data_IF_762908509382
#
_entry.id   IF_762908509382
#
_cell.length_a   1.000
_cell.length_b   1.000
_cell.length_c   1.000
_cell.angle_alpha   90.00
_cell.angle_beta   90.00
_cell.angle_gamma   90.00
#
_symmetry.space_group_name_H-M   'P 1'
#
loop_
_entity.id
_entity.type
_entity.pdbx_description
1 polymer ?
#
# COMPACT_ATOMS: atom_id res chain seq x y z
N UNK A 1 24.94 18.83 -17.80
CA UNK A 1 25.32 18.83 -16.06
C UNK A 1 24.74 17.65 -15.58
N UNK A 2 25.41 16.86 -15.65
CA UNK A 2 25.22 15.48 -14.44
C UNK A 2 24.53 16.23 -13.09
N UNK A 3 23.60 16.68 -12.81
CA UNK A 3 22.96 16.85 -11.71
C UNK A 3 21.96 16.45 -11.03
N UNK A 4 21.13 15.25 -12.23
CA UNK A 4 19.91 14.49 -11.72
C UNK A 4 19.73 12.83 -10.82
N UNK A 5 21.28 12.62 -10.93
CA UNK A 5 21.28 11.12 -10.75
C UNK A 5 21.49 10.66 -8.99
N UNK A 6 22.07 11.96 -8.50
CA UNK A 6 22.40 12.25 -6.71
C UNK A 6 20.84 12.10 -5.81
N UNK A 7 19.51 12.39 -6.26
CA UNK A 7 18.75 13.39 -5.99
C UNK A 7 17.95 11.71 -5.21
N UNK A 8 17.71 11.82 -3.73
CA UNK A 8 16.99 10.82 -3.25
C UNK A 8 17.70 9.21 -3.81
N UNK A 9 18.91 9.17 -3.95
CA UNK A 9 19.74 7.78 -3.97
C UNK A 9 19.00 6.46 -3.21
N UNK A 10 19.08 6.88 -2.20
CA UNK A 10 18.71 5.70 -1.46
C UNK A 10 17.14 5.69 -1.42
N UNK A 11 16.27 6.32 -1.23
CA UNK A 11 14.83 6.40 -1.44
C UNK A 11 14.49 5.62 -2.94
N UNK A 12 15.33 5.90 -3.74
CA UNK A 12 15.60 4.88 -5.09
C UNK A 12 15.69 3.57 -4.92
N UNK A 13 16.45 3.60 -4.54
CA UNK A 13 17.14 2.34 -3.84
C UNK A 13 15.94 1.64 -2.98
N UNK A 14 15.42 2.16 -2.08
CA UNK A 14 14.33 1.64 -1.37
C UNK A 14 13.43 1.33 -2.00
N UNK A 15 12.87 2.32 -3.11
CA UNK A 15 11.75 1.60 -3.69
C UNK A 15 11.74 0.47 -4.72
N UNK A 16 13.28 0.36 -4.85
CA UNK A 16 14.00 -0.84 -6.08
C UNK A 16 13.75 -2.20 -5.13
N UNK A 17 14.31 -1.89 -4.00
CA UNK A 17 14.29 -3.29 -2.97
C UNK A 17 12.72 -3.44 -2.25
N UNK A 18 11.62 -2.54 -2.41
CA UNK A 18 10.40 -3.05 -2.33
C UNK A 18 9.70 -3.81 -3.31
N UNK A 19 9.83 -3.17 -4.72
CA UNK A 19 9.14 -3.62 -5.78
C UNK A 19 9.92 -5.41 -5.46
N UNK A 20 11.12 -5.20 -5.21
CA UNK A 20 12.03 -6.81 -5.36
C UNK A 20 11.06 -7.37 -4.67
N UNK A 21 11.02 -7.13 -3.41
CA UNK A 21 10.38 -7.89 -2.59
C UNK A 21 8.88 -8.50 -3.26
N UNK A 22 8.13 -7.36 -3.34
CA UNK A 22 6.30 -7.46 -3.69
C UNK A 22 6.43 -8.43 -4.92
N UNK A 23 7.19 -8.54 -5.49
CA UNK A 23 7.32 -9.38 -7.14
C UNK A 23 7.68 -10.84 -6.29
N UNK A 24 8.66 -10.67 -5.85
CA UNK A 24 8.96 -12.48 -5.10
C UNK A 24 7.74 -12.84 -3.99
N UNK A 25 7.19 -11.95 -3.63
CA UNK A 25 5.91 -12.59 -2.94
C UNK A 25 4.58 -12.59 -3.69
N UNK A 26 4.81 -12.37 -4.90
CA UNK A 26 3.69 -12.43 -6.15
C UNK A 26 2.87 -11.51 -6.42
N UNK A 27 2.85 -10.34 -5.68
CA UNK A 27 2.34 -9.30 -5.35
C UNK A 27 1.99 -8.46 -6.65
N UNK A 28 3.13 -8.08 -7.47
CA UNK A 28 3.30 -7.65 -8.43
C UNK A 28 3.46 -8.51 -9.31
N UNK A 29 3.09 -8.21 -10.80
CA UNK A 29 2.84 -8.63 -12.28
C UNK A 29 3.33 -7.81 -13.32
N UNK A 30 4.67 -8.37 -14.31
CA UNK A 30 5.11 -7.46 -15.23
C UNK A 30 4.89 -5.91 -14.69
N UNK A 31 4.18 -4.91 -15.33
CA UNK A 31 4.26 -4.05 -15.36
C UNK A 31 3.16 -3.48 -14.46
N UNK A 32 2.29 -3.74 -13.82
CA UNK A 32 1.33 -3.71 -13.04
C UNK A 32 1.63 -3.28 -11.92
N UNK A 33 1.04 -2.45 -11.65
CA UNK A 33 0.86 -1.43 -9.78
C UNK A 33 2.20 -0.27 -9.89
N UNK A 34 2.53 0.30 -8.87
CA UNK A 34 3.83 0.96 -8.87
C UNK A 34 3.86 1.10 -6.97
N UNK A 35 4.75 1.79 -6.84
CA UNK A 35 5.88 2.39 -5.19
C UNK A 35 6.35 3.68 -5.60
N UNK A 36 5.98 4.05 -4.28
CA UNK A 36 6.68 5.73 -3.97
C UNK A 36 6.85 5.53 -2.25
N UNK A 37 7.93 6.77 -2.56
CA UNK A 37 8.23 6.73 -1.22
C UNK A 37 8.49 8.67 -1.17
N UNK A 38 8.02 9.02 0.02
CA UNK A 38 8.59 10.44 0.24
C UNK A 38 9.41 10.71 1.03
N UNK A 39 9.97 11.97 0.78
CA UNK A 39 11.42 12.63 1.39
C UNK A 39 11.41 13.94 1.62
N UNK A 40 10.53 14.56 2.08
CA UNK A 40 10.38 16.16 2.54
C UNK A 40 9.25 16.35 1.51
N UNK A 41 9.87 17.33 0.45
CA UNK A 41 8.96 18.21 -0.76
C UNK A 41 8.91 16.95 -2.14
N UNK A 42 9.70 15.92 -1.77
CA UNK A 42 10.17 15.06 -3.28
C UNK A 42 9.30 13.74 -2.85
N UNK A 43 9.00 12.74 -3.91
CA UNK A 43 8.51 11.73 -4.04
C UNK A 43 9.38 10.97 -4.63
N UNK A 44 10.20 9.76 -4.39
CA UNK A 44 10.60 8.62 -5.66
C UNK A 44 9.70 8.09 -5.63
N UNK A 45 9.13 7.53 -7.12
CA UNK A 45 7.88 6.91 -7.80
C UNK A 45 8.71 5.97 -8.73
N UNK A 46 8.22 5.14 -8.83
CA UNK A 46 8.78 4.10 -9.97
C UNK A 46 7.70 4.64 -11.59
N UNK A 47 8.86 4.27 -12.24
CA UNK A 47 8.43 5.07 -13.70
C UNK A 47 7.28 4.11 -14.51
N UNK A 48 6.32 4.72 -15.37
CA UNK A 48 5.40 4.31 -16.53
C UNK A 48 5.92 3.36 -16.90
N UNK A 49 5.48 1.88 -16.77
CA UNK A 49 5.64 0.67 -17.82
C UNK A 49 7.16 0.20 -17.85
N UNK A 50 7.75 0.02 -16.54
CA UNK A 50 8.76 -0.37 -16.23
C UNK A 50 8.38 -1.69 -15.91
N UNK A 51 9.42 -3.14 -15.92
CA UNK A 51 9.16 -4.52 -15.10
C UNK A 51 9.36 -4.34 -13.64
N UNK A 52 8.35 -4.16 -12.96
CA UNK A 52 8.70 -4.14 -11.26
C UNK A 52 9.46 -5.13 -10.53
N UNK A 53 9.29 -5.93 -10.95
CA UNK A 53 10.27 -7.16 -10.73
C UNK A 53 12.15 -6.98 -11.27
N UNK A 54 12.11 -6.25 -12.18
CA UNK A 54 13.74 -5.80 -12.75
C UNK A 54 13.91 -4.23 -12.62
N UNK A 55 13.31 -3.53 -11.54
CA UNK A 55 13.36 -2.41 -11.95
C UNK A 55 14.60 -1.96 -11.24
N UNK A 56 15.34 -0.64 -11.38
CA UNK A 56 16.95 -0.58 -11.38
C UNK A 56 16.32 1.19 -10.64
N UNK A 57 17.29 1.64 -9.76
CA UNK A 57 17.26 3.16 -9.67
C UNK A 57 16.95 4.14 -10.84
N UNK A 58 17.48 3.89 -11.87
CA UNK A 58 17.29 4.44 -13.15
C UNK A 58 16.08 4.52 -13.59
N UNK A 59 15.16 3.42 -13.31
CA UNK A 59 13.66 3.60 -13.30
C UNK A 59 12.93 3.97 -12.31
N UNK A 60 13.47 4.66 -11.55
CA UNK A 60 12.71 5.53 -10.45
C UNK A 60 12.69 6.88 -10.46
N UNK A 61 11.70 7.68 -10.89
CA UNK A 61 11.67 9.31 -10.89
C UNK A 61 11.29 10.13 -9.54
N UNK A 62 11.56 11.25 -9.58
CA UNK A 62 11.47 12.18 -8.76
C UNK A 62 10.97 13.28 -8.87
N UNK A 63 9.63 13.44 -8.22
CA UNK A 63 8.80 14.79 -8.62
C UNK A 63 8.34 15.61 -7.42
N UNK A 64 8.03 16.29 -6.98
CA UNK A 64 7.64 17.27 -6.20
C UNK A 64 6.44 17.13 -5.93
N UNK A 65 5.85 17.44 -4.93
CA UNK A 65 4.54 17.43 -4.50
C UNK A 65 3.07 17.89 -5.31
N UNK A 66 3.64 18.56 -6.28
CA UNK A 66 2.92 19.11 -7.20
C UNK A 66 2.91 17.77 -8.26
N UNK A 67 3.71 17.20 -9.04
CA UNK A 67 3.46 16.42 -9.66
C UNK A 67 4.63 16.84 -10.95
N UNK A 68 5.47 17.83 -10.39
CA UNK A 68 7.07 18.34 -11.13
C UNK A 68 7.57 17.26 -11.35
N UNK A 69 8.57 17.01 -12.28
CA UNK A 69 9.25 16.07 -12.21
C UNK A 69 10.52 17.03 -12.11
N UNK A 70 11.63 16.11 -10.62
CA UNK A 70 12.33 16.76 -10.38
C UNK A 70 13.93 16.23 -11.03
N UNK A 71 13.77 15.12 -11.28
CA UNK A 71 14.88 13.94 -11.40
C UNK A 71 14.63 12.77 -12.08
N UNK A 72 15.47 12.42 -12.90
CA UNK A 72 14.99 11.31 -13.79
C UNK A 72 14.38 11.69 -14.82
N UNK A 73 14.95 10.21 -15.95
CA UNK A 73 14.91 10.68 -17.23
C UNK A 73 13.61 9.73 -17.60
N UNK A 74 12.75 9.04 -17.50
CA UNK A 74 11.39 8.42 -17.26
C UNK A 74 10.20 9.38 -16.95
N UNK A 75 8.97 9.10 -17.69
CA UNK A 75 7.99 9.43 -16.78
C UNK A 75 7.51 9.02 -15.46
N UNK A 76 7.22 9.56 -14.60
CA UNK A 76 6.30 8.84 -13.51
C UNK A 76 5.15 7.67 -13.63
N UNK A 77 4.91 7.03 -13.14
CA UNK A 77 3.54 5.99 -13.17
C UNK A 77 2.58 7.09 -13.92
N UNK A 78 1.74 6.64 -14.66
CA UNK A 78 0.44 7.02 -14.78
C UNK A 78 -0.61 7.51 -13.84
N UNK A 79 -0.73 6.47 -12.74
CA UNK A 79 -1.38 6.80 -11.28
C UNK A 79 -0.24 7.53 -10.46
N UNK A 80 0.11 8.76 -11.04
CA UNK A 80 1.21 9.55 -9.75
C UNK A 80 -0.33 10.40 -9.00
N UNK A 81 -0.98 10.43 -9.32
CA UNK A 81 -2.17 12.05 -8.81
C UNK A 81 -2.82 10.78 -7.63
N UNK A 82 -2.79 9.77 -7.87
CA UNK A 82 -3.37 8.99 -6.87
C UNK A 82 -2.07 8.80 -5.17
N UNK A 83 -0.84 8.66 -5.52
CA UNK A 83 0.14 8.71 -4.94
C UNK A 83 0.24 10.01 -4.12
N UNK A 84 0.06 11.22 -5.16
CA UNK A 84 0.21 12.56 -4.45
C UNK A 84 -0.65 12.95 -3.78
N UNK A 85 -2.03 12.63 -3.71
CA UNK A 85 -3.63 12.78 -3.41
C UNK A 85 -3.16 11.97 -1.58
N UNK A 86 -2.74 10.84 -1.70
CA UNK A 86 -2.47 10.60 -0.37
C UNK A 86 -1.56 11.47 0.02
N UNK A 87 -0.41 11.65 -0.50
CA UNK A 87 0.74 12.26 0.46
C UNK A 87 0.07 13.66 1.38
N UNK A 88 -0.84 14.48 0.18
CA UNK A 88 -1.43 15.61 0.48
C UNK A 88 -2.50 14.94 1.74
N UNK A 89 -3.41 13.99 1.77
CA UNK A 89 -4.33 14.14 2.65
C UNK A 89 -3.94 13.43 4.03
N UNK A 90 -2.99 12.59 3.44
CA UNK A 90 -2.63 11.90 5.46
C UNK A 90 -1.10 12.06 5.60
N UNK A 91 -0.73 11.98 6.53
CA UNK A 91 0.66 11.64 7.22
C UNK A 91 1.62 10.42 6.39
N UNK A 92 1.65 10.24 5.41
CA UNK A 92 1.80 9.12 4.71
C UNK A 92 3.11 9.34 4.01
N UNK A 93 4.00 7.82 4.77
CA UNK A 93 5.99 8.25 3.66
C UNK A 93 6.00 7.22 3.28
N UNK A 94 5.21 6.36 2.53
CA UNK A 94 4.83 5.39 1.29
C UNK A 94 3.61 4.74 1.14
N UNK A 95 3.47 4.91 -0.41
CA UNK A 95 2.18 4.22 -0.86
C UNK A 95 2.76 3.31 -2.18
N UNK A 96 2.18 1.95 -1.97
CA UNK A 96 2.29 0.87 -2.89
C UNK A 96 0.82 0.51 -3.52
N UNK A 97 1.18 0.28 -4.46
CA UNK A 97 -0.16 0.08 -5.21
C UNK A 97 0.31 -1.02 -5.87
N UNK A 98 -0.92 -2.77 -5.94
CA UNK A 98 -0.81 -3.89 -6.34
C UNK A 98 -1.72 -4.40 -6.97
N UNK A 99 -1.53 -5.15 -8.02
CA UNK A 99 -2.90 -5.97 -8.85
C UNK A 99 -2.12 -7.77 -8.27
N UNK A 100 -2.55 -7.49 -6.83
CA UNK A 100 -1.96 -8.54 -6.49
C UNK A 100 -3.53 -9.47 -6.31
N UNK A 101 -3.08 -10.96 -6.63
CA UNK A 101 -4.20 -11.95 -6.91
C UNK A 101 -5.80 -11.83 -5.93
N UNK A 102 -5.65 -12.07 -4.61
CA UNK A 102 -6.53 -11.82 -3.76
C UNK A 102 -7.08 -11.19 -3.41
N UNK A 103 -6.32 -9.55 -3.39
CA UNK A 103 -7.32 -8.69 -3.23
C UNK A 103 -7.75 -8.06 -4.35
N UNK A 104 -7.06 -8.10 -5.77
CA UNK A 104 -8.07 -8.32 -6.83
C UNK A 104 -9.35 -8.85 -6.35
N UNK A 105 -9.02 -10.35 -7.07
CA UNK A 105 -10.18 -11.22 -6.53
C UNK A 105 -11.42 -10.46 -5.75
N UNK A 106 -11.16 -10.88 -4.73
CA UNK A 106 -11.99 -9.72 -3.55
C UNK A 106 -12.98 -8.75 -4.23
N UNK A 107 -12.26 -7.70 -5.06
CA UNK A 107 -12.59 -6.64 -5.33
C UNK A 107 -13.86 -6.24 -6.52
N UNK A 108 -13.41 -7.71 -6.95
CA UNK A 108 -14.80 -8.45 -8.47
C UNK A 108 -16.27 -8.80 -7.45
N UNK A 109 -15.75 -8.89 -6.50
CA UNK A 109 -17.09 -9.59 -6.01
C UNK A 109 -17.60 -9.20 -4.30
N UNK A 110 -16.82 -7.90 -3.72
CA UNK A 110 -17.29 -7.58 -2.44
C UNK A 110 -17.29 -5.88 -2.69
N UNK A 111 -18.05 -5.08 -2.19
CA UNK A 111 -18.34 -3.85 -1.95
C UNK A 111 -17.09 -3.22 -0.30
N UNK A 112 -16.56 -4.28 0.29
CA UNK A 112 -16.12 -4.10 1.53
C UNK A 112 -15.46 -5.37 2.01
N UNK A 113 -14.02 -5.30 2.08
CA UNK A 113 -13.53 -6.63 3.06
C UNK A 113 -13.94 -6.81 4.24
N UNK A 114 -14.89 -7.35 4.84
CA UNK A 114 -15.15 -7.73 6.07
C UNK A 114 -13.67 -7.42 7.35
N UNK A 115 -13.99 -7.20 8.79
CA UNK A 115 -12.97 -7.22 9.37
C UNK A 115 -13.07 -9.01 9.59
N UNK A 116 -12.14 -9.88 8.91
CA UNK A 116 -12.77 -11.03 9.79
C UNK A 116 -11.55 -11.79 10.41
N UNK A 117 -10.09 -11.09 10.88
CA UNK A 117 -8.87 -11.49 11.50
C UNK A 117 -8.26 -9.90 12.15
N UNK A 118 -8.06 -10.01 13.51
CA UNK A 118 -7.54 -8.60 13.92
C UNK A 118 -6.60 -8.28 13.54
N UNK A 119 -5.37 -8.98 13.32
CA UNK A 119 -4.76 -7.86 12.47
C UNK A 119 -4.78 -6.75 11.31
N UNK A 120 -6.26 -7.16 10.43
CA UNK A 120 -7.00 -6.12 10.24
C UNK A 120 -7.13 -4.94 10.27
N UNK A 121 -6.90 -4.54 11.94
CA UNK A 121 -6.78 -3.34 12.14
C UNK A 121 -6.13 -2.46 12.32
N UNK A 122 -4.66 -3.30 12.11
CA UNK A 122 -3.62 -2.51 11.45
C UNK A 122 -3.69 -1.66 10.55
N UNK A 123 -4.81 -2.16 9.27
CA UNK A 123 -4.90 -1.26 8.31
C UNK A 123 -5.95 -0.67 8.38
N UNK A 124 -7.02 -0.48 9.43
CA UNK A 124 -7.97 0.13 10.21
C UNK A 124 -9.22 -0.68 10.22
N UNK A 125 -9.09 -2.03 10.40
CA UNK A 125 -10.50 -2.97 10.29
C UNK A 125 -10.90 -3.29 8.55
N UNK A 126 -12.38 -3.47 8.26
CA UNK A 126 -12.81 -3.67 7.29
C UNK A 126 -12.06 -2.86 6.23
N UNK A 127 -11.75 -3.19 4.85
CA UNK A 127 -11.28 -2.84 4.01
C UNK A 127 -12.11 -2.65 2.65
N UNK A 128 -12.52 -1.02 2.18
CA UNK A 128 -13.53 -0.96 1.13
C UNK A 128 -12.93 -0.87 -0.16
N UNK A 129 -13.67 -1.20 -0.72
CA UNK A 129 -13.54 -1.31 -2.77
C UNK A 129 -13.94 0.52 -3.21
N UNK A 130 -12.80 0.76 -3.39
CA UNK A 130 -12.88 1.90 -4.34
C UNK A 130 -14.25 1.51 -5.74
N UNK A 131 -15.08 2.21 -6.25
CA UNK A 131 -15.42 2.14 -7.52
C UNK A 131 -14.74 2.05 -8.63
N UNK A 132 -14.95 1.30 -9.87
CA UNK A 132 -13.99 1.48 -11.13
C UNK A 132 -14.16 2.69 -11.46
N UNK A 133 -13.14 3.11 -11.41
CA UNK A 133 -13.05 4.44 -12.44
C UNK A 133 -11.46 4.14 -13.44
N UNK A 134 -11.05 4.51 -14.87
CA UNK A 134 -10.44 4.48 -15.91
C UNK A 134 -9.01 4.67 -14.77
N UNK A 135 -7.97 3.69 -14.91
CA UNK A 135 -6.31 3.64 -14.21
C UNK A 135 -6.11 4.99 -14.93
N UNK A 136 -5.60 6.47 -13.55
CA UNK A 136 -4.57 7.41 -13.96
C UNK A 136 -5.58 8.50 -14.20
N UNK A 137 -6.58 8.31 -13.85
CA UNK A 137 -7.91 9.33 -14.05
C UNK A 137 -7.82 9.93 -12.35
N UNK A 138 -8.20 10.99 -12.56
CA UNK A 138 -8.48 11.87 -11.15
C UNK A 138 -10.11 11.00 -10.72
N UNK A 139 -10.88 11.06 -11.11
CA UNK A 139 -11.44 9.78 -10.99
C UNK A 139 -11.53 8.92 -9.85
N UNK A 140 -10.91 8.19 -10.53
CA UNK A 140 -10.14 6.75 -9.51
C UNK A 140 -9.33 7.08 -8.68
N UNK A 141 -8.74 8.49 -8.39
CA UNK A 141 -8.11 8.81 -7.37
C UNK A 141 -8.92 9.50 -6.08
N UNK A 142 -10.10 10.33 -6.41
CA UNK A 142 -10.74 10.67 -5.71
C UNK A 142 -11.63 9.46 -5.10
N UNK A 143 -12.11 8.25 -5.88
CA UNK A 143 -12.82 7.43 -5.07
C UNK A 143 -11.34 6.55 -4.21
N UNK A 144 -10.69 6.24 -4.61
CA UNK A 144 -9.46 5.90 -3.68
C UNK A 144 -9.43 6.89 -2.30
N UNK A 145 -9.44 7.88 -2.38
CA UNK A 145 -9.13 8.62 -1.49
C UNK A 145 -10.29 8.88 -0.07
N UNK A 146 -11.82 8.26 -0.94
CA UNK A 146 -12.86 8.52 -0.67
C UNK A 146 -12.97 7.05 0.46
N UNK A 147 -12.49 5.82 -0.08
CA UNK A 147 -12.09 4.24 0.31
C UNK A 147 -11.06 4.06 1.78
N UNK A 148 -10.37 5.41 1.46
CA UNK A 148 -9.08 5.20 2.48
C UNK A 148 -9.24 6.07 3.56
N UNK A 149 -10.22 6.75 3.55
CA UNK A 149 -11.02 7.60 4.87
C UNK A 149 -10.64 6.85 6.06
N UNK A 150 -9.59 7.31 6.99
CA UNK A 150 -9.68 6.28 7.89
C UNK A 150 -9.13 4.56 8.36
N UNK A 151 -8.66 4.55 7.11
CA UNK A 151 -7.82 3.53 6.92
C UNK A 151 -6.78 3.83 5.94
N UNK A 152 -5.73 2.63 6.32
CA UNK A 152 -4.23 2.81 5.45
C UNK A 152 -4.42 1.43 4.47
N UNK A 153 -5.51 1.06 3.96
CA UNK A 153 -5.90 0.19 2.65
C UNK A 153 -7.33 0.25 2.16
N UNK A 154 -6.83 0.31 0.57
CA UNK A 154 -8.31 0.32 -0.22
C UNK A 154 -7.90 -1.11 -1.06
N UNK A 155 -9.42 -1.43 -1.26
CA UNK A 155 -9.14 -2.68 -2.59
C UNK A 155 -10.03 -1.55 -3.92
N UNK A 156 -9.62 -1.80 -4.79
CA UNK A 156 -9.94 -0.95 -6.26
C UNK A 156 -11.14 -1.81 -7.21
N UNK A 157 -12.09 -1.60 -6.79
CA UNK A 157 -13.03 -2.55 -7.97
C UNK A 157 -12.56 -2.95 -9.47
N UNK A 158 -12.29 -4.38 -9.88
CA UNK A 158 -11.86 -4.74 -10.88
C UNK A 158 -10.40 -4.45 -11.20
N UNK A 159 -10.05 -4.16 -10.47
CA UNK A 159 -7.75 -3.27 -10.86
C UNK A 159 -7.20 -4.02 -9.65
N UNK A 160 -7.20 -3.60 -8.56
CA UNK A 160 -6.20 -3.97 -7.68
C UNK A 160 -6.27 -3.66 -5.94
N UNK A 161 -5.27 -3.17 -5.53
CA UNK A 161 -5.53 -2.43 -3.88
C UNK A 161 -4.34 -1.35 -4.07
N UNK A 162 -4.36 -0.61 -3.14
CA UNK A 162 -3.69 0.18 -2.72
C UNK A 162 -3.73 0.32 -1.24
N UNK A 163 -2.48 0.48 -0.65
CA UNK A 163 -2.05 1.20 0.69
C UNK A 163 -1.08 1.31 0.80
N UNK A 164 -0.93 2.58 2.22
CA UNK A 164 -0.07 3.41 2.74
C UNK A 164 0.18 2.95 4.26
N UNK A 165 1.58 3.80 4.55
CA UNK A 165 1.88 3.59 5.96
C UNK A 165 3.31 4.49 5.93
N UNK A 166 3.53 4.85 7.41
CA UNK A 166 4.26 5.91 7.59
C UNK A 166 6.10 5.57 7.26
N UNK A 167 6.16 4.69 7.04
CA UNK A 167 7.92 4.43 6.06
C UNK A 167 7.47 3.38 5.03
N UNK A 168 8.08 2.96 4.06
CA UNK A 168 8.20 2.00 3.08
C UNK A 168 8.18 0.58 3.19
N UNK A 169 8.77 -0.10 4.64
CA UNK A 169 8.78 -1.11 5.08
C UNK A 169 7.00 -1.11 5.68
N UNK A 170 6.67 -0.44 6.30
CA UNK A 170 5.49 -0.15 6.44
C UNK A 170 4.45 -0.46 6.06
N UNK A 171 4.38 0.64 4.82
CA UNK A 171 3.62 0.54 3.53
C UNK A 171 3.83 -1.11 2.50
N UNK A 172 4.74 -1.64 2.59
CA UNK A 172 5.01 -3.08 2.03
C UNK A 172 4.47 -4.07 2.81
N UNK A 173 4.38 -3.88 4.64
CA UNK A 173 4.13 -5.00 5.38
C UNK A 173 2.49 -4.79 4.95
N UNK A 174 2.11 -3.55 5.35
CA UNK A 174 0.29 -3.15 4.82
C UNK A 174 0.16 -4.28 3.51
N UNK A 175 0.74 -4.53 2.50
CA UNK A 175 0.35 -4.94 1.04
C UNK A 175 0.23 -6.38 1.23
N UNK A 176 1.21 -6.76 1.69
CA UNK A 176 0.97 -8.79 2.37
C UNK A 176 0.03 -8.73 3.58
N UNK A 177 0.07 -7.92 4.38
CA UNK A 177 -1.05 -8.47 5.36
C UNK A 177 -2.76 -8.28 4.40
N UNK A 178 -2.92 -7.14 3.89
CA UNK A 178 -4.03 -7.19 2.69
C UNK A 178 -4.14 -8.47 2.28
N UNK A 179 -3.06 -8.45 1.09
CA UNK A 179 -3.21 -9.65 -0.08
C UNK A 179 -3.47 -11.35 1.26
N UNK A 180 -2.96 -11.41 2.20
CA UNK A 180 -3.36 -12.69 3.65
C UNK A 180 -4.74 -12.26 4.29
N UNK A 181 -5.11 -11.07 4.11
CA UNK A 181 -6.98 -11.04 4.74
C UNK A 181 -7.78 -11.30 3.87
N UNK A 182 -7.15 -11.37 2.35
CA UNK A 182 -8.41 -11.43 1.28
C UNK A 182 -8.16 -12.87 0.78
N UNK A 183 -7.16 -13.26 0.89
CA UNK A 183 -6.60 -15.14 0.57
C UNK A 183 -7.64 -15.32 1.95
N UNK A 184 -7.13 -15.27 3.58
CA UNK A 184 -8.35 -16.03 4.26
C UNK A 184 -9.38 -15.36 4.21
N UNK A 185 -9.91 -14.30 4.01
CA UNK A 185 -11.87 -14.14 3.83
C UNK A 185 -11.92 -15.31 2.41
N UNK A 186 -11.43 -15.37 1.41
CA UNK A 186 -11.62 -16.18 0.63
C UNK A 186 -11.61 -17.51 0.56
N UNK A 187 -11.10 -18.12 1.27
CA UNK A 187 -10.81 -19.80 2.01
C UNK A 187 -12.00 -19.87 2.88
N UNK A 188 -12.14 -19.15 3.91
CA UNK A 188 -13.47 -19.25 4.98
C UNK A 188 -14.91 -19.31 4.02
N UNK A 189 -14.49 -18.60 3.23
CA UNK A 189 -15.94 -18.14 2.82
C UNK A 189 -15.97 -19.15 1.66
N UNK A 190 -15.41 -20.11 0.97
CA UNK A 190 -15.51 -21.28 0.38
C UNK A 190 -15.93 -22.45 1.15
N UNK A 191 -15.54 -22.64 2.49
CA UNK A 191 -16.40 -23.40 3.80
C UNK A 191 -17.43 -23.14 4.31
N UNK A 192 -18.06 -21.67 3.99
CA UNK A 192 -18.76 -21.60 5.23
C UNK A 192 -18.87 -19.42 5.20
N UNK A 193 -20.14 -19.38 5.17
CA UNK A 193 -19.92 -17.85 6.31
C UNK A 193 -19.05 -17.75 7.07
N UNK A 194 -18.12 -16.40 7.10
CA UNK A 194 -17.30 -16.21 7.79
C UNK A 194 -17.28 -15.48 9.07
N UNK A 195 -16.89 -15.79 10.04
CA UNK A 195 -17.48 -14.87 11.58
C UNK A 195 -16.02 -13.45 10.88
N UNK A 196 -17.38 -12.35 11.42
CA UNK A 196 -17.00 -10.95 11.32
C UNK A 196 -16.86 -10.51 12.44
N UNK A 197 -15.55 -9.92 13.26
CA UNK A 197 -15.19 -9.48 14.22
C UNK A 197 -16.14 -8.43 14.30
N UNK A 198 -17.11 -7.61 15.36
CA UNK A 198 -18.15 -7.17 15.52
C UNK A 198 -17.32 -5.50 16.57
N UNK A 199 -17.62 -4.62 16.64
CA UNK A 199 -16.81 -3.59 17.29
C UNK A 199 -16.68 -3.46 18.47
N UNK A 200 -16.97 -4.28 19.35
CA UNK A 200 -16.78 -4.41 20.49
C UNK A 200 -15.59 -5.49 20.72
N UNK A 201 -15.39 -6.49 19.86
CA UNK A 201 -14.81 -7.21 19.51
C UNK A 201 -13.14 -6.76 19.07
N UNK A 202 -13.36 -5.88 17.89
CA UNK A 202 -12.38 -5.05 17.45
C UNK A 202 -11.72 -4.22 18.48
N UNK A 203 -12.50 -3.19 19.62
CA UNK A 203 -12.18 -2.42 20.52
C UNK A 203 -11.14 -2.89 21.17
N UNK A 204 -11.85 -4.67 21.84
CA UNK A 204 -11.09 -4.72 22.66
C UNK A 204 -9.99 -5.39 22.14
N UNK A 205 -9.80 -6.05 21.20
CA UNK A 205 -8.29 -6.04 20.49
C UNK A 205 -7.22 -5.23 20.46
N UNK A 206 -8.04 -4.13 20.12
CA UNK A 206 -7.05 -2.69 19.97
C UNK A 206 -6.23 -2.22 21.66
N UNK A 207 -7.24 -2.22 22.79
CA UNK A 207 -7.05 -1.81 23.76
C UNK A 207 -6.15 -2.95 24.54
N UNK A 208 -6.25 -4.62 24.00
CA UNK A 208 -5.36 -5.60 24.71
C UNK A 208 -3.64 -5.13 23.69
N UNK A 209 -3.77 -4.78 22.54
CA UNK A 209 -2.64 -4.23 21.94
C UNK A 209 -1.79 -2.80 22.71
N UNK A 210 -2.54 -2.24 22.51
CA UNK A 210 -1.73 -0.65 23.61
C UNK A 210 -1.24 -1.20 24.67
N UNK A 211 -1.85 -2.18 25.89
CA UNK A 211 -1.57 -2.78 27.22
C UNK A 211 -0.94 -3.06 27.30
N UNK A 212 -0.15 -4.27 25.97
CA UNK A 212 0.37 -5.30 25.88
C UNK A 212 2.53 -4.52 24.87
N UNK A 213 1.72 -3.64 24.48
CA UNK A 213 2.69 -3.17 23.67
C UNK A 213 3.04 -4.21 22.13
N UNK A 214 1.96 -4.52 21.97
CA UNK A 214 1.73 -5.40 20.36
C UNK A 214 2.40 -5.20 19.28
N UNK A 215 3.39 -6.15 18.77
CA UNK A 215 4.45 -5.92 17.70
C UNK A 215 5.87 -5.12 18.26
N UNK A 216 5.75 -4.99 19.18
CA UNK A 216 7.43 -4.67 20.08
C UNK A 216 7.82 -5.49 20.63
N UNK A 217 9.28 -5.59 20.94
CA UNK A 217 9.94 -6.50 21.06
C UNK A 217 10.79 -6.20 22.50
N UNK A 218 10.43 -6.47 23.43
CA UNK A 218 10.61 -6.08 24.79
C UNK A 218 11.87 -7.00 25.51
N UNK A 219 12.85 -6.57 26.32
CA UNK A 219 14.11 -7.08 26.97
C UNK A 219 13.29 -7.73 28.19
N UNK A 220 13.55 -8.83 28.60
CA UNK A 220 13.39 -9.56 29.77
C UNK A 220 14.37 -8.71 30.73
N UNK A 221 13.49 -8.03 32.29
CA UNK A 221 14.37 -7.21 32.90
C UNK A 221 14.69 -8.47 33.31
N UNK A 222 16.53 -8.60 34.19
CA UNK A 222 16.84 -9.62 35.19
C UNK A 222 16.24 -9.52 36.48
N UNK A 223 15.28 -9.90 36.98
CA UNK A 223 15.22 -9.26 38.64
C UNK A 223 16.50 -9.75 38.79
N UNK A 224 17.61 -8.86 39.49
CA UNK A 224 18.50 -8.93 40.22
C UNK A 224 18.05 -9.01 41.54
#
# INVERSE_FOLDING_TARGET
>A
MPHGTALLQAERQAVVDACHRLAGEGLLIGTAGNVSVRAGEHVAVTATGVVLGRVTPADVTVVDLAGSVVAGELAPTSELELHLGIYRRWNAGAVVHTHSPQATAISLVLDELPCVHYQQLLLGGAVRVAPFAVFGSDELAEHVWTALDGKSAALLANHGAVVHGPTLPAAVDNALLLEWACELYRNAAAIGAPRVLDEGQQAAVVEAALRRGYGRTHRIEEDL
#
